data_IF_268193521606
#
_entry.id   IF_268193521606
#
_cell.length_a   1.000
_cell.length_b   1.000
_cell.length_c   1.000
_cell.angle_alpha   90.00
_cell.angle_beta   90.00
_cell.angle_gamma   90.00
#
_symmetry.space_group_name_H-M   'P 1'
#
loop_
_entity.id
_entity.type
_entity.pdbx_description
1 polymer ?
#
# COMPACT_ATOMS: atom_id res chain seq x y z
N UNK A 1 53.13 12.11 -21.22
CA UNK A 1 53.74 11.49 -19.38
C UNK A 1 53.22 12.62 -18.74
N UNK A 2 52.44 12.92 -18.76
CA UNK A 2 51.37 14.03 -17.06
C UNK A 2 49.58 13.79 -17.05
N UNK A 3 49.50 12.41 -17.83
CA UNK A 3 47.91 12.34 -18.19
C UNK A 3 47.81 11.36 -16.95
N UNK A 4 48.53 10.50 -16.37
CA UNK A 4 48.78 9.38 -15.73
C UNK A 4 48.87 10.11 -13.91
N UNK A 5 49.34 11.24 -13.77
CA UNK A 5 49.49 11.79 -12.13
C UNK A 5 48.14 12.55 -11.56
N UNK A 6 47.25 12.60 -12.85
CA UNK A 6 45.29 13.41 -12.26
C UNK A 6 44.82 12.17 -11.59
N UNK A 7 44.66 10.77 -11.77
CA UNK A 7 43.41 9.96 -11.74
C UNK A 7 44.39 9.07 -10.29
N UNK A 8 45.37 9.30 -9.93
CA UNK A 8 45.56 8.93 -8.38
C UNK A 8 45.58 10.09 -7.18
N UNK A 9 45.60 11.14 -7.53
CA UNK A 9 45.01 12.53 -6.73
C UNK A 9 43.43 11.91 -6.52
N UNK A 10 42.73 12.03 -7.27
CA UNK A 10 41.58 11.86 -7.62
C UNK A 10 40.52 10.61 -6.52
N UNK A 11 41.52 9.54 -6.65
CA UNK A 11 41.77 8.34 -5.85
C UNK A 11 41.92 8.14 -4.19
N UNK A 12 42.76 9.16 -3.69
CA UNK A 12 42.81 9.25 -2.13
C UNK A 12 41.20 10.32 -1.30
N UNK A 13 40.76 10.99 -2.33
CA UNK A 13 39.90 12.47 -1.46
C UNK A 13 38.54 11.49 -2.05
N UNK A 14 38.33 10.63 -2.48
CA UNK A 14 36.65 9.50 -2.83
C UNK A 14 36.57 8.35 -2.06
N UNK A 15 37.79 7.94 -1.55
CA UNK A 15 37.26 7.15 -0.41
C UNK A 15 36.75 7.29 0.72
N UNK A 16 37.02 8.12 1.46
CA UNK A 16 36.39 9.46 2.87
C UNK A 16 34.86 9.46 2.25
N UNK A 17 34.05 9.43 1.20
CA UNK A 17 32.98 10.34 0.54
C UNK A 17 32.13 8.80 0.13
N UNK A 18 32.88 7.70 -0.55
CA UNK A 18 31.85 6.51 -0.86
C UNK A 18 31.28 5.78 0.34
N UNK A 19 32.65 5.48 1.36
CA UNK A 19 32.38 5.68 3.08
C UNK A 19 30.85 6.14 3.21
N UNK A 20 31.13 7.42 3.13
CA UNK A 20 30.17 7.64 3.99
C UNK A 20 28.59 7.72 3.21
N UNK A 21 28.73 7.65 1.42
CA UNK A 21 27.18 7.79 1.06
C UNK A 21 26.96 5.77 1.26
N UNK A 22 28.27 5.07 1.52
CA UNK A 22 27.15 3.20 1.56
C UNK A 22 27.05 3.45 2.95
N UNK A 23 27.17 4.25 4.03
CA UNK A 23 26.60 4.04 5.55
C UNK A 23 25.24 4.91 5.26
N UNK A 24 25.26 6.29 4.74
CA UNK A 24 24.06 6.89 4.43
C UNK A 24 22.72 6.22 3.49
N UNK A 25 23.35 5.21 2.68
CA UNK A 25 21.95 4.59 1.70
C UNK A 25 21.94 3.04 2.49
N UNK A 26 22.75 3.02 3.66
CA UNK A 26 22.32 1.86 4.39
C UNK A 26 21.28 1.88 5.24
N UNK A 27 21.29 3.23 5.64
CA UNK A 27 20.38 4.02 6.73
C UNK A 27 19.31 4.10 6.79
N UNK A 28 19.19 4.75 4.95
CA UNK A 28 18.18 5.74 4.08
C UNK A 28 17.13 3.97 3.76
N UNK A 29 18.39 2.65 3.44
CA UNK A 29 17.20 1.49 3.08
C UNK A 29 16.85 1.27 4.29
N UNK A 30 17.42 0.87 5.75
CA UNK A 30 16.75 0.88 6.72
C UNK A 30 15.18 1.00 6.99
N UNK A 31 15.63 2.49 7.15
CA UNK A 31 14.36 3.14 7.15
C UNK A 31 12.94 2.89 6.11
N UNK A 32 13.39 2.46 5.13
CA UNK A 32 12.60 2.41 3.67
C UNK A 32 11.73 0.93 4.15
N UNK A 33 12.99 -0.04 4.61
CA UNK A 33 12.04 -1.29 4.81
C UNK A 33 11.16 -1.32 6.47
N UNK A 34 11.53 -0.66 7.15
CA UNK A 34 10.74 -0.09 8.08
C UNK A 34 9.09 0.74 7.99
N UNK A 35 9.60 1.55 6.74
CA UNK A 35 8.70 2.11 6.64
C UNK A 35 7.54 0.87 6.02
N UNK A 36 8.11 0.26 4.92
CA UNK A 36 7.82 -0.71 4.22
C UNK A 36 6.53 -1.91 5.00
N UNK A 37 7.36 -2.30 6.22
CA UNK A 37 7.14 -3.42 7.52
C UNK A 37 6.09 -2.83 7.93
N UNK A 38 5.71 -1.31 8.61
CA UNK A 38 4.95 -0.37 9.02
C UNK A 38 3.44 -0.82 7.72
N UNK A 39 3.74 -0.30 7.13
CA UNK A 39 2.61 -0.69 5.93
C UNK A 39 2.32 -2.21 5.70
N UNK A 40 2.93 -2.56 5.80
CA UNK A 40 1.90 -4.09 5.53
C UNK A 40 1.45 -4.39 6.96
N UNK A 41 2.21 -4.26 8.15
CA UNK A 41 1.22 -4.35 9.47
C UNK A 41 0.04 -3.53 9.52
N UNK A 42 0.03 -2.12 9.14
CA UNK A 42 -1.38 -1.31 8.85
C UNK A 42 -2.12 -2.10 7.98
N UNK A 43 -2.01 -2.81 7.05
CA UNK A 43 -2.54 -3.68 5.95
C UNK A 43 -3.49 -4.66 6.09
N UNK A 44 -2.79 -5.52 7.09
CA UNK A 44 -3.19 -6.83 7.60
C UNK A 44 -4.50 -7.13 7.46
N UNK A 45 -4.23 -7.56 6.30
CA UNK A 45 -5.88 -8.49 5.99
C UNK A 45 -6.82 -9.41 6.57
N UNK A 46 -5.81 -10.25 7.55
CA UNK A 46 -5.63 -11.65 8.05
C UNK A 46 -6.00 -10.91 9.81
N UNK A 47 -6.23 -9.91 10.32
CA UNK A 47 -6.56 -9.50 11.52
C UNK A 47 -8.14 -9.46 11.78
N UNK A 48 -8.30 -8.73 10.64
CA UNK A 48 -9.67 -8.07 10.05
C UNK A 48 -11.02 -9.24 10.34
N UNK A 49 -11.67 -9.28 11.21
CA UNK A 49 -12.77 -10.58 11.57
C UNK A 49 -14.00 -10.10 10.85
N UNK A 50 -13.87 -11.26 10.18
CA UNK A 50 -15.38 -10.63 9.27
C UNK A 50 -16.54 -10.45 9.64
N UNK A 51 -16.88 -9.10 8.98
CA UNK A 51 -18.15 -8.64 9.61
C UNK A 51 -19.37 -9.36 9.45
N UNK A 52 -20.26 -9.36 11.07
CA UNK A 52 -21.32 -10.29 11.00
C UNK A 52 -22.09 -10.16 9.75
N UNK A 53 -22.60 -11.16 9.34
CA UNK A 53 -23.66 -11.14 8.10
C UNK A 53 -24.51 -9.89 8.00
N UNK A 54 -24.52 -8.99 7.33
CA UNK A 54 -25.66 -7.74 7.39
C UNK A 54 -27.34 -8.34 7.68
N UNK A 55 -27.66 -8.20 8.10
CA UNK A 55 -29.42 -8.49 8.40
C UNK A 55 -30.00 -7.91 7.17
N UNK A 56 -29.78 -6.78 6.44
CA UNK A 56 -30.31 -5.66 5.79
C UNK A 56 -29.48 -5.35 5.03
N UNK A 57 -29.85 -4.81 3.88
CA UNK A 57 -29.03 -3.58 2.68
C UNK A 57 -29.04 -2.50 3.12
N UNK A 58 -27.87 -1.44 2.95
CA UNK A 58 -28.32 -0.21 3.19
C UNK A 58 -28.26 0.62 1.92
N UNK A 59 -29.59 1.67 1.83
CA UNK A 59 -30.27 2.75 0.76
C UNK A 59 -28.66 2.84 0.38
N UNK A 60 -28.64 2.40 -1.04
CA UNK A 60 -27.52 3.50 -2.20
C UNK A 60 -26.08 2.03 -2.44
N UNK A 61 -26.62 1.02 -1.29
CA UNK A 61 -25.85 -0.09 -1.39
C UNK A 61 -25.83 -1.00 -2.49
N UNK A 62 -25.41 -2.28 -2.99
CA UNK A 62 -25.68 -2.95 -3.97
C UNK A 62 -26.73 -4.14 -3.28
N UNK A 63 -27.60 -4.54 -3.90
CA UNK A 63 -28.48 -5.46 -3.22
C UNK A 63 -27.84 -6.99 -3.71
N UNK A 64 -27.16 -7.11 -5.13
CA UNK A 64 -26.70 -8.20 -5.57
C UNK A 64 -26.42 -9.16 -4.70
N UNK A 65 -27.21 -10.20 -4.98
CA UNK A 65 -26.70 -11.67 -4.30
C UNK A 65 -26.93 -11.87 -2.82
N UNK A 66 -27.41 -10.83 -2.24
CA UNK A 66 -28.51 -10.47 -1.24
C UNK A 66 -29.63 -11.18 -0.94
N UNK A 67 -29.82 -12.23 0.20
CA UNK A 67 -30.86 -12.45 0.17
C UNK A 67 -31.44 -11.76 1.56
N UNK A 68 -31.28 -10.72 1.52
CA UNK A 68 -31.77 -9.66 2.85
C UNK A 68 -32.39 -8.80 2.18
N UNK A 69 -33.49 -7.86 3.32
CA UNK A 69 -34.65 -6.97 2.80
C UNK A 69 -33.51 -5.45 2.76
N UNK A 70 -34.40 -4.57 2.45
CA UNK A 70 -33.74 -3.13 2.53
C UNK A 70 -33.70 -2.84 3.87
N UNK A 71 -32.88 -1.91 4.53
CA UNK A 71 -32.97 -1.49 5.99
C UNK A 71 -34.18 -0.67 5.95
N UNK A 72 -34.42 0.15 5.35
CA UNK A 72 -35.77 0.99 5.00
C UNK A 72 -36.55 0.19 4.60
N UNK A 73 -37.82 -0.20 5.54
CA UNK A 73 -38.89 -1.02 4.98
C UNK A 73 -40.01 -0.37 3.69
N UNK A 74 -39.40 0.86 3.62
CA UNK A 74 -40.01 1.74 2.57
C UNK A 74 -39.31 1.37 1.19
N UNK A 75 -37.96 1.29 1.23
CA UNK A 75 -36.96 1.23 0.14
C UNK A 75 -37.09 -0.57 -0.40
N UNK A 76 -37.21 -0.32 -1.70
CA UNK A 76 -37.13 -1.44 -2.83
C UNK A 76 -35.88 -1.96 -3.52
N UNK A 77 -35.49 -3.15 -3.84
CA UNK A 77 -34.34 -3.09 -4.68
C UNK A 77 -34.55 -2.87 -5.76
N UNK A 78 -33.72 -2.01 -6.86
CA UNK A 78 -34.15 -2.22 -7.73
C UNK A 78 -32.56 -2.55 -9.06
N UNK A 79 -33.40 -3.22 -9.95
CA UNK A 79 -31.99 -3.63 -10.92
C UNK A 79 -31.92 -3.20 -11.80
N UNK A 80 -31.37 -2.42 -12.79
CA UNK A 80 -30.94 -2.09 -13.89
C UNK A 80 -29.66 -2.80 -15.07
N UNK A 81 -29.93 -3.09 -16.28
CA UNK A 81 -29.07 -3.02 -16.98
C UNK A 81 -28.61 -4.68 -16.65
N UNK A 82 -30.14 -5.39 -17.03
CA UNK A 82 -30.05 -6.78 -16.95
C UNK A 82 -29.34 -7.84 -15.51
N UNK A 83 -29.47 -6.64 -14.47
CA UNK A 83 -29.73 -7.05 -13.01
C UNK A 83 -28.01 -6.93 -13.21
N UNK A 84 -27.39 -6.40 -13.76
CA UNK A 84 -25.74 -6.03 -13.82
C UNK A 84 -25.34 -4.79 -12.57
N UNK A 85 -26.62 -3.85 -11.89
CA UNK A 85 -25.99 -2.70 -11.20
C UNK A 85 -27.96 -2.76 -10.23
N UNK A 86 -27.31 -3.37 -9.25
CA UNK A 86 -28.62 -3.30 -8.32
C UNK A 86 -28.07 -3.22 -6.99
#
# INVERSE_FOLDING_TARGET
>A
PEEALFLELQGLSLQPSLKRITEEQAEEALLQEAEAKALAEVLDPEGRKPRSPRRCVRLHESCLGHQVPCCDPCATCYCRFFNAFC
#
